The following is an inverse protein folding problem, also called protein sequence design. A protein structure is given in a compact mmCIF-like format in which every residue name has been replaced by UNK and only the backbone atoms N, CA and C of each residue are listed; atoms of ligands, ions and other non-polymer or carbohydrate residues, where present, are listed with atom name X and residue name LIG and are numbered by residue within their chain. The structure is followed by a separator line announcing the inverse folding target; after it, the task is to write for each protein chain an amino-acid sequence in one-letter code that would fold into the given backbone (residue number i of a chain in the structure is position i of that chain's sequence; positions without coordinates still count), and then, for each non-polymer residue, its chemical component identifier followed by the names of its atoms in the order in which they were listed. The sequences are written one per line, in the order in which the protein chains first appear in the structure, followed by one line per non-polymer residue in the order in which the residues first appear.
data_IF_543977334578
#
_entry.id   IF_543977334578
#
_cell.length_a   1.000
_cell.length_b   1.000
_cell.length_c   1.000
_cell.angle_alpha   90.00
_cell.angle_beta   90.00
_cell.angle_gamma   90.00
#
_symmetry.space_group_name_H-M   'P 1'
#
loop_
_entity.id
_entity.type
_entity.pdbx_description
1 polymer ?
#
# COMPACT_ATOMS: atom_id res chain seq x y z
N UNK A 1 24.35 -14.96 -18.19
CA UNK A 1 23.12 -15.74 -17.65
C UNK A 1 21.83 -15.35 -18.26
N UNK A 2 20.89 -16.20 -18.01
CA UNK A 2 19.53 -15.87 -17.91
C UNK A 2 18.98 -15.42 -15.89
N UNK A 3 18.61 -14.34 -15.81
CA UNK A 3 18.13 -14.24 -14.48
C UNK A 3 17.29 -15.92 -13.67
N UNK A 4 16.20 -15.92 -14.63
CA UNK A 4 15.05 -16.70 -14.37
C UNK A 4 15.54 -17.87 -14.23
N UNK A 5 16.50 -18.65 -15.22
CA UNK A 5 17.06 -19.95 -15.10
C UNK A 5 17.97 -20.01 -13.66
N UNK A 6 18.56 -18.95 -12.85
CA UNK A 6 19.26 -18.58 -11.69
C UNK A 6 18.43 -19.11 -10.59
N UNK A 7 17.20 -18.25 -11.10
CA UNK A 7 16.00 -18.00 -10.10
C UNK A 7 15.64 -19.98 -9.89
N UNK A 8 15.16 -20.91 -10.55
CA UNK A 8 14.94 -22.12 -10.64
C UNK A 8 15.98 -22.53 -10.18
N UNK A 9 17.15 -22.77 -10.46
CA UNK A 9 17.90 -23.69 -10.16
C UNK A 9 18.40 -23.77 -8.43
N UNK A 10 17.91 -22.36 -8.11
CA UNK A 10 18.12 -21.76 -6.41
C UNK A 10 16.87 -21.96 -5.81
N UNK A 11 15.87 -21.82 -6.65
CA UNK A 11 14.84 -22.62 -5.43
C UNK A 11 14.14 -24.05 -5.83
N UNK A 12 14.99 -24.33 -6.45
CA UNK A 12 14.71 -26.04 -6.69
C UNK A 12 15.75 -26.70 -5.37
N UNK A 13 16.12 -25.28 -4.30
CA UNK A 13 17.41 -26.03 -3.32
C UNK A 13 17.08 -25.17 -1.87
N UNK A 14 15.17 -24.37 -2.20
CA UNK A 14 15.05 -24.08 -1.27
C UNK A 14 13.59 -24.63 -0.79
N UNK A 15 13.30 -24.42 0.60
CA UNK A 15 12.52 -25.89 1.25
C UNK A 15 12.11 -24.46 2.39
N UNK A 16 12.54 -24.45 3.53
CA UNK A 16 12.27 -23.30 4.42
C UNK A 16 12.32 -21.82 4.65
N UNK A 17 13.93 -22.10 3.75
CA UNK A 17 14.50 -20.36 3.87
C UNK A 17 13.43 -19.06 4.20
N UNK A 18 13.65 -18.04 4.61
CA UNK A 18 13.06 -16.76 4.22
C UNK A 18 13.78 -15.83 2.74
N UNK A 19 13.36 -15.82 1.86
CA UNK A 19 13.83 -15.22 0.90
C UNK A 19 13.21 -13.58 0.62
N UNK A 20 13.98 -12.64 0.30
CA UNK A 20 13.47 -11.45 0.24
C UNK A 20 14.06 -11.13 -1.00
N UNK A 21 13.23 -10.12 -2.17
CA UNK A 21 13.60 -9.45 -2.94
C UNK A 21 13.19 -8.44 -3.34
N UNK A 22 14.02 -7.70 -4.70
CA UNK A 22 13.48 -6.28 -4.88
C UNK A 22 12.66 -6.36 -5.79
N UNK A 23 11.73 -5.17 -5.59
CA UNK A 23 10.37 -5.32 -6.59
C UNK A 23 10.77 -5.70 -8.03
N UNK A 24 9.69 -5.41 -8.67
CA UNK A 24 10.01 -5.47 -10.42
C UNK A 24 9.85 -6.60 -11.37
N UNK A 25 10.36 -7.01 -12.32
CA UNK A 25 10.41 -8.04 -13.24
C UNK A 25 10.92 -8.99 -12.57
N UNK A 26 11.92 -9.20 -11.69
CA UNK A 26 12.50 -10.11 -10.47
C UNK A 26 11.01 -10.71 -9.80
N UNK A 27 10.21 -10.06 -9.50
CA UNK A 27 8.81 -10.45 -8.65
C UNK A 27 8.48 -11.78 -9.58
N UNK A 28 8.24 -11.01 -10.64
CA UNK A 28 7.20 -11.98 -11.43
C UNK A 28 7.75 -13.39 -12.02
N UNK A 29 9.68 -13.04 -12.10
CA UNK A 29 9.92 -14.27 -12.62
C UNK A 29 10.03 -15.09 -10.86
N UNK A 30 10.71 -14.72 -10.31
CA UNK A 30 10.53 -15.43 -9.10
C UNK A 30 9.23 -15.97 -8.43
N UNK A 31 8.22 -15.28 -8.89
CA UNK A 31 6.42 -15.87 -8.28
C UNK A 31 6.67 -17.11 -9.40
N UNK A 32 7.23 -17.28 -10.67
CA UNK A 32 6.94 -18.10 -11.65
C UNK A 32 8.57 -19.33 -11.39
N UNK A 33 9.30 -19.13 -10.82
CA UNK A 33 10.45 -19.85 -10.71
C UNK A 33 10.48 -20.89 -9.39
N UNK A 34 9.69 -20.49 -7.93
CA UNK A 34 9.58 -20.34 -6.96
C UNK A 34 8.35 -20.64 -6.44
N UNK A 35 7.41 -21.60 -7.28
CA UNK A 35 5.61 -21.32 -7.32
C UNK A 35 5.67 -22.14 -5.29
N UNK A 36 6.46 -22.83 -4.79
CA UNK A 36 6.40 -23.30 -3.11
C UNK A 36 6.93 -22.17 -2.35
N UNK A 37 7.86 -21.33 -2.33
CA UNK A 37 8.62 -20.48 -1.92
C UNK A 37 7.25 -19.27 -1.85
N UNK A 38 6.47 -19.18 -2.40
CA UNK A 38 5.54 -18.00 -2.64
C UNK A 38 5.18 -17.12 -0.95
N UNK A 39 5.11 -18.40 0.05
CA UNK A 39 4.33 -17.66 1.31
C UNK A 39 5.67 -17.22 2.02
N UNK A 40 6.99 -17.85 1.96
CA UNK A 40 8.20 -17.96 2.58
C UNK A 40 8.92 -16.40 1.41
N UNK A 41 8.50 -15.74 0.71
CA UNK A 41 9.10 -14.37 0.39
C UNK A 41 8.35 -13.07 0.34
N UNK A 42 9.20 -12.67 0.85
CA UNK A 42 9.15 -10.91 1.57
C UNK A 42 9.35 -9.84 -0.06
N UNK A 43 8.51 -9.49 -0.30
CA UNK A 43 8.81 -8.70 -1.57
C UNK A 43 9.08 -6.60 -1.00
N UNK A 44 10.10 -6.19 -1.39
CA UNK A 44 10.30 -4.73 -0.19
C UNK A 44 10.35 -4.19 -2.43
N UNK A 45 9.88 -2.93 -1.61
CA UNK A 45 9.79 -1.80 -2.64
C UNK A 45 10.46 -0.77 -2.84
N UNK A 46 11.39 -0.42 -1.63
CA UNK A 46 12.38 0.66 -1.33
C UNK A 46 14.07 0.39 -2.22
N UNK A 47 14.78 1.14 -2.92
CA UNK A 47 15.71 0.73 -3.67
C UNK A 47 16.93 0.59 -2.94
N UNK A 48 17.83 -0.03 -2.27
CA UNK A 48 18.74 -0.42 -1.66
C UNK A 48 18.77 -0.56 -0.08
N UNK A 49 17.60 -1.27 -0.39
CA UNK A 49 16.54 -1.93 1.17
C UNK A 49 16.84 -3.30 1.56
N UNK A 50 16.63 -3.88 0.09
CA UNK A 50 16.86 -6.23 0.10
C UNK A 50 18.46 -6.38 1.43
N UNK A 51 18.89 -6.21 1.03
CA UNK A 51 19.94 -6.95 1.73
C UNK A 51 20.24 -6.37 3.03
N UNK A 52 19.83 -4.87 3.56
CA UNK A 52 19.70 -4.25 5.02
C UNK A 52 18.69 -5.28 5.92
N UNK A 53 17.42 -5.11 4.97
CA UNK A 53 16.69 -6.16 5.74
C UNK A 53 16.62 -7.50 5.86
N UNK A 54 17.05 -8.03 4.94
CA UNK A 54 18.03 -9.43 5.24
C UNK A 54 18.85 -10.00 5.83
N UNK A 55 20.10 -8.85 6.54
CA UNK A 55 20.84 -8.53 7.41
C UNK A 55 19.65 -7.94 8.69
N UNK A 56 18.81 -8.09 8.68
CA UNK A 56 18.03 -7.34 10.23
C UNK A 56 16.96 -8.69 10.32
N UNK A 57 16.98 -9.55 9.42
CA UNK A 57 15.91 -10.74 9.49
C UNK A 57 16.83 -12.12 10.44
N UNK A 58 18.19 -11.98 9.42
CA UNK A 58 18.96 -13.11 9.76
C UNK A 58 19.79 -12.72 10.98
N UNK A 59 20.09 -11.66 12.02
CA UNK A 59 19.90 -11.24 13.15
C UNK A 59 18.82 -11.78 13.78
N UNK A 60 17.71 -11.22 13.41
CA UNK A 60 16.79 -11.16 14.38
C UNK A 60 16.05 -13.03 14.49
N UNK A 61 15.96 -13.46 13.34
CA UNK A 61 15.98 -15.04 13.48
C UNK A 61 16.95 -15.88 13.19
N UNK A 62 17.79 -15.81 14.21
CA UNK A 62 19.20 -16.50 13.79
C UNK A 62 19.27 -18.27 13.29
N UNK A 63 18.14 -18.52 13.69
CA UNK A 63 17.54 -20.27 13.24
C UNK A 63 16.79 -20.43 12.11
N UNK A 64 16.90 -19.39 11.00
CA UNK A 64 16.04 -19.51 9.91
C UNK A 64 17.52 -18.70 9.05
N UNK A 65 17.65 -19.63 7.77
CA UNK A 65 18.34 -19.30 6.92
C UNK A 65 17.11 -18.07 6.21
N UNK A 66 18.25 -16.84 5.69
CA UNK A 66 17.60 -15.81 5.01
C UNK A 66 18.40 -15.83 3.29
N UNK A 67 17.67 -15.37 2.24
CA UNK A 67 18.01 -15.38 1.17
C UNK A 67 17.80 -14.12 0.61
N UNK A 68 18.81 -12.91 0.60
CA UNK A 68 18.17 -11.99 -0.38
C UNK A 68 19.19 -12.00 -1.33
N UNK A 69 17.75 -11.40 -2.46
CA UNK A 69 17.89 -11.89 -4.04
C UNK A 69 17.90 -9.99 -4.56
N UNK A 70 18.93 -9.47 -4.05
CA UNK A 70 19.18 -7.97 -4.45
C UNK A 70 19.58 -7.94 -5.88
N UNK A 71 19.67 -6.54 -6.30
CA UNK A 71 20.36 -6.23 -7.52
C UNK A 71 21.39 -5.43 -7.81
N UNK A 72 22.40 -5.14 -8.67
CA UNK A 72 23.45 -4.25 -8.16
C UNK A 72 23.11 -3.06 -8.42
N UNK A 73 22.15 -2.80 -8.93
CA UNK A 73 21.51 -0.85 -8.67
C UNK A 73 21.26 -0.72 -7.24
N UNK A 74 20.61 -2.20 -6.72
CA UNK A 74 20.25 -1.50 -5.23
C UNK A 74 20.96 -1.80 -3.99
N UNK A 75 22.00 -2.77 -4.80
CA UNK A 75 23.55 -2.60 -3.89
C UNK A 75 24.16 -1.17 -3.89
N UNK A 76 24.39 -0.73 -5.38
CA UNK A 76 25.26 0.68 -5.38
C UNK A 76 24.62 1.71 -5.14
N UNK A 77 23.12 1.72 -4.47
CA UNK A 77 22.17 2.79 -3.55
C UNK A 77 22.56 2.28 -1.84
N UNK A 78 22.81 1.61 -1.32
CA UNK A 78 23.28 1.29 -0.43
C UNK A 78 24.54 0.34 -0.21
N UNK A 79 26.02 1.10 -0.56
CA UNK A 79 27.40 0.14 -0.47
C UNK A 79 27.29 -0.43 1.02
N UNK A 80 26.90 0.77 1.82
CA UNK A 80 26.98 0.83 3.53
C UNK A 80 27.26 -0.50 4.36
N UNK A 81 26.00 -1.50 3.19
CA UNK A 81 25.29 -2.41 4.02
C UNK A 81 26.88 -3.37 4.26
N UNK A 82 27.71 -3.28 3.37
CA UNK A 82 28.35 -4.69 3.23
C UNK A 82 29.52 -4.05 4.30
N UNK A 83 29.89 -2.93 4.79
CA UNK A 83 30.56 -2.96 5.73
C UNK A 83 30.39 -3.43 7.30
N UNK A 84 28.45 -3.27 7.29
CA UNK A 84 28.10 -3.71 8.48
C UNK A 84 28.20 -5.15 8.16
N UNK A 85 27.94 -6.11 7.37
CA UNK A 85 28.05 -7.49 7.06
C UNK A 85 29.09 -7.71 6.99
N UNK A 86 30.11 -7.24 6.89
CA UNK A 86 31.50 -7.71 6.85
C UNK A 86 32.34 -7.78 8.66
N UNK A 87 31.73 -6.69 9.61
CA UNK A 87 31.66 -6.69 11.02
C UNK A 87 30.60 -7.72 11.77
N UNK A 88 29.64 -7.63 11.59
CA UNK A 88 28.68 -8.44 11.63
C UNK A 88 28.75 -10.11 11.72
N UNK A 89 28.65 -10.45 10.26
CA UNK A 89 29.27 -11.62 10.41
C UNK A 89 27.75 -12.50 10.41
N UNK A 90 26.65 -12.17 9.91
CA UNK A 90 25.76 -12.92 10.06
C UNK A 90 25.65 -14.72 9.42
N UNK A 91 25.75 -15.67 10.33
CA UNK A 91 25.96 -16.90 9.66
C UNK A 91 24.94 -17.42 9.22
N UNK A 92 23.94 -16.79 8.60
CA UNK A 92 22.45 -17.66 8.39
C UNK A 92 22.30 -16.90 6.97
N UNK A 93 22.85 -15.66 6.64
CA UNK A 93 22.68 -14.41 5.54
C UNK A 93 23.43 -15.12 3.92
N UNK A 94 22.61 -15.51 3.07
CA UNK A 94 22.65 -15.74 1.59
C UNK A 94 22.77 -14.94 0.49
N UNK A 95 23.15 -14.04 -0.05
CA UNK A 95 23.02 -12.88 -0.64
C UNK A 95 23.40 -13.12 -2.27
N UNK A 96 22.45 -12.68 -3.12
CA UNK A 96 22.72 -13.34 -4.34
C UNK A 96 22.28 -11.42 -4.70
N UNK A 97 23.50 -11.01 -5.82
CA UNK A 97 23.21 -10.02 -6.46
C UNK A 97 22.78 -9.94 -7.81
N UNK A 98 22.10 -9.73 -8.29
CA UNK A 98 21.61 -10.25 -10.08
C UNK A 98 22.45 -8.64 -10.48
N UNK A 99 23.47 -8.80 -10.93
CA UNK A 99 24.26 -7.87 -12.22
C UNK A 99 23.86 -8.14 -13.58
N UNK A 100 22.85 -7.38 -13.74
CA UNK A 100 22.56 -7.13 -15.34
C UNK A 100 23.02 -5.58 -15.65
N UNK A 101 24.10 -5.20 -15.04
CA UNK A 101 24.29 -3.74 -15.87
C UNK A 101 23.40 -2.44 -15.73
N UNK A 102 22.29 -2.15 -15.07
CA UNK A 102 21.31 -1.92 -15.86
C UNK A 102 20.17 -1.60 -14.46
N UNK A 103 19.39 -0.36 -14.19
CA UNK A 103 19.01 -0.07 -13.37
C UNK A 103 16.81 -0.04 -13.96
N UNK A 104 16.77 -1.33 -13.95
CA UNK A 104 15.42 -1.49 -14.86
C UNK A 104 14.15 -0.87 -14.33
N UNK A 105 14.40 -0.62 -12.72
CA UNK A 105 12.86 0.29 -12.43
C UNK A 105 13.40 1.23 -12.55
N UNK A 106 13.87 2.14 -13.35
CA UNK A 106 14.14 3.50 -13.35
C UNK A 106 14.74 3.46 -15.04
N UNK A 107 13.77 2.74 -16.06
CA UNK A 107 13.77 2.91 -17.08
C UNK A 107 15.32 2.78 -18.35
N UNK A 108 16.06 1.78 -16.96
CA UNK A 108 16.95 1.02 -17.58
C UNK A 108 18.61 1.58 -17.92
N UNK A 109 18.85 2.82 -17.19
CA UNK A 109 20.21 3.75 -17.59
C UNK A 109 21.31 2.80 -17.20
N UNK A 110 23.07 2.63 -17.15
CA UNK A 110 23.48 1.69 -17.07
C UNK A 110 23.79 2.03 -15.66
N UNK A 111 23.80 0.82 -14.80
CA UNK A 111 24.53 0.77 -13.39
C UNK A 111 26.26 0.94 -13.47
N UNK A 112 26.94 1.00 -12.11
CA UNK A 112 28.45 1.60 -12.15
C UNK A 112 29.06 0.08 -12.86
N UNK A 113 28.32 -1.34 -12.44
CA UNK A 113 28.93 -2.11 -12.84
C UNK A 113 29.10 -2.62 -14.51
N UNK A 114 28.16 -1.98 -15.08
CA UNK A 114 28.20 -1.58 -16.58
C UNK A 114 29.40 -1.23 -17.40
N UNK A 115 30.29 -0.26 -16.49
CA UNK A 115 31.49 0.02 -17.27
C UNK A 115 32.58 -1.09 -17.15
N UNK A 116 32.75 -2.03 -16.26
CA UNK A 116 33.51 -3.16 -16.24
C UNK A 116 34.83 -2.73 -15.32
N UNK A 117 34.88 -1.73 -14.54
CA UNK A 117 35.68 -0.89 -13.46
C UNK A 117 35.43 -1.97 -12.08
N UNK A 118 33.79 -1.36 -11.71
CA UNK A 118 33.66 -1.68 -10.60
C UNK A 118 32.88 -3.31 -10.49
N UNK A 119 33.67 -3.85 -9.61
CA UNK A 119 33.68 -5.21 -8.97
C UNK A 119 33.00 -5.26 -7.56
N UNK A 120 31.43 -5.57 -7.46
CA UNK A 120 30.97 -6.08 -6.10
C UNK A 120 31.18 -6.24 -5.33
N UNK A 121 31.67 -8.04 -5.84
CA UNK A 121 32.27 -9.16 -5.06
C UNK A 121 33.73 -8.50 -4.28
N UNK A 122 34.75 -7.88 -5.22
CA UNK A 122 35.48 -7.52 -4.68
C UNK A 122 35.47 -6.21 -3.73
N UNK A 123 34.65 -5.47 -3.83
CA UNK A 123 34.25 -4.20 -2.28
C UNK A 123 33.59 -5.08 -1.64
N UNK A 124 32.88 -6.32 -1.91
CA UNK A 124 32.86 -7.15 -0.37
C UNK A 124 33.55 -7.60 0.07
N UNK A 125 34.52 -8.30 -0.82
CA UNK A 125 35.76 -8.54 0.35
C UNK A 125 36.12 -7.92 0.70
N UNK A 126 36.80 -6.55 0.21
CA UNK A 126 37.45 -5.89 0.83
C UNK A 126 36.67 -5.17 1.78
N UNK A 127 35.44 -5.59 2.11
CA UNK A 127 34.52 -4.76 3.52
C UNK A 127 34.71 -6.24 4.75
N UNK A 128 35.11 -7.13 4.27
CA UNK A 128 35.57 -7.91 5.27
C UNK A 128 34.54 -9.48 5.16
N UNK A 129 34.27 -9.52 4.31
CA UNK A 129 33.28 -10.67 3.09
C UNK A 129 34.13 -12.15 2.46
N UNK A 130 34.91 -12.60 3.12
CA UNK A 130 35.60 -13.24 2.54
C UNK A 130 34.82 -14.09 1.47
N UNK A 131 33.99 -14.37 1.58
CA UNK A 131 33.06 -15.51 0.63
C UNK A 131 31.69 -14.49 -0.18
N UNK A 132 32.49 -14.00 -1.14
CA UNK A 132 32.74 -12.83 -2.34
C UNK A 132 32.86 -13.63 -3.50
N UNK A 133 31.80 -14.03 -4.48
CA UNK A 133 32.28 -14.29 -5.66
C UNK A 133 31.43 -13.80 -7.00
N UNK A 134 31.84 -13.95 -7.87
CA UNK A 134 31.16 -13.32 -9.43
C UNK A 134 30.75 -14.67 -10.49
N UNK A 135 29.56 -14.68 -10.45
CA UNK A 135 28.84 -16.07 -11.17
C UNK A 135 28.94 -15.26 -12.73
N UNK A 136 29.59 -16.05 -13.90
CA UNK A 136 28.91 -15.50 -15.14
C UNK A 136 28.57 -16.99 -15.55
N UNK A 137 28.18 -18.13 -15.39
CA UNK A 137 27.70 -19.08 -15.93
C UNK A 137 27.28 -19.98 -14.79
N UNK A 138 25.93 -20.70 -15.49
CA UNK A 138 25.08 -21.02 -14.93
C UNK A 138 25.64 -22.10 -13.62
N UNK A 139 26.41 -23.52 -14.22
CA UNK A 139 27.36 -24.24 -13.73
C UNK A 139 27.96 -23.19 -12.53
N UNK A 140 29.07 -22.02 -12.44
CA UNK A 140 29.25 -21.25 -11.39
C UNK A 140 28.40 -20.93 -10.27
N UNK A 141 27.19 -20.61 -10.90
CA UNK A 141 26.17 -19.90 -9.93
C UNK A 141 25.41 -20.96 -9.04
N UNK A 142 25.75 -22.34 -9.48
CA UNK A 142 24.89 -23.61 -9.14
C UNK A 142 26.07 -24.10 -7.76
N UNK A 143 27.05 -23.98 -8.02
CA UNK A 143 28.15 -24.12 -7.53
C UNK A 143 27.84 -23.34 -6.12
N UNK A 144 27.93 -22.03 -5.95
CA UNK A 144 28.15 -20.82 -5.52
C UNK A 144 26.93 -21.32 -4.29
N UNK A 145 25.38 -21.10 -4.96
CA UNK A 145 23.90 -21.71 -4.86
C UNK A 145 24.06 -23.19 -3.54
N UNK A 146 25.03 -24.00 -3.49
CA UNK A 146 25.09 -24.95 -3.11
C UNK A 146 26.22 -24.66 -1.82
N UNK A 147 27.30 -24.08 -2.22
CA UNK A 147 28.17 -23.06 -1.15
C UNK A 147 27.50 -22.15 0.15
N UNK A 148 26.45 -21.22 -0.18
CA UNK A 148 25.75 -20.13 -0.03
C UNK A 148 25.11 -20.70 0.86
N UNK A 149 24.84 -21.91 0.61
CA UNK A 149 23.57 -22.53 1.28
C UNK A 149 23.79 -23.20 2.79
N UNK A 150 25.19 -23.54 2.72
CA UNK A 150 25.49 -24.19 3.71
C UNK A 150 26.49 -23.43 4.34
N UNK A 151 27.08 -21.93 4.46
CA UNK A 151 28.10 -21.32 5.00
C UNK A 151 27.87 -21.11 6.26
N UNK A 152 28.44 -21.24 7.10
CA UNK A 152 27.90 -20.04 8.53
C UNK A 152 28.64 -18.86 8.79
N UNK A 153 28.81 -17.94 7.99
CA UNK A 153 29.08 -17.05 7.62
C UNK A 153 28.88 -16.25 6.79
N UNK A 154 28.61 -14.76 6.29
CA UNK A 154 27.52 -13.96 5.10
C UNK A 154 28.17 -14.75 4.03
N UNK A 155 27.61 -15.16 2.66
CA UNK A 155 28.04 -15.44 2.06
C UNK A 155 27.59 -14.67 0.41
N UNK A 156 27.92 -14.06 -0.20
CA UNK A 156 27.86 -13.09 -1.58
C UNK A 156 28.23 -13.91 -2.80
N UNK A 157 27.28 -13.80 -3.79
CA UNK A 157 26.95 -14.13 -5.35
C UNK A 157 26.77 -12.95 -6.13
N UNK A 158 27.58 -12.50 -6.84
CA UNK A 158 27.62 -11.18 -7.66
C UNK A 158 27.02 -12.25 -9.41
N UNK A 159 25.96 -12.59 -9.44
CA UNK A 159 25.28 -13.35 -10.82
C UNK A 159 25.33 -12.86 -11.92
N UNK A 160 26.13 -12.38 -12.95
CA UNK A 160 25.98 -11.69 -14.50
C UNK A 160 25.03 -12.69 -15.27
N UNK A 161 23.91 -11.66 -15.24
CA UNK A 161 22.36 -11.70 -16.26
C UNK A 161 22.40 -10.84 -17.35
N UNK A 162 21.38 -11.78 -17.73
CA UNK A 162 21.24 -10.81 -19.16
C UNK A 162 19.93 -10.20 -18.50
N UNK A 163 19.82 -8.46 -19.00
CA UNK A 163 19.08 -7.51 -18.72
C UNK A 163 17.56 -7.94 -19.43
N UNK A 164 17.27 -9.12 -19.96
CA UNK A 164 16.57 -9.31 -20.75
C UNK A 164 15.19 -10.16 -19.67
N UNK A 165 14.11 -9.63 -19.42
CA UNK A 165 13.08 -10.09 -18.39
C UNK A 165 12.84 -11.87 -19.08
N UNK A 166 12.45 -12.72 -18.62
CA UNK A 166 11.56 -14.18 -19.29
C UNK A 166 10.80 -13.50 -19.59
N UNK A 167 9.89 -13.58 -21.07
CA UNK A 167 9.15 -13.56 -21.60
C UNK A 167 7.80 -14.62 -21.02
N UNK A 168 7.23 -14.34 -21.64
CA UNK A 168 5.34 -15.12 -21.47
C UNK A 168 5.49 -15.72 -19.59
N UNK A 169 6.22 -14.76 -18.92
CA UNK A 169 5.69 -15.03 -17.17
C UNK A 169 4.62 -14.63 -16.93
N UNK A 170 3.69 -15.61 -15.80
CA UNK A 170 2.54 -14.81 -14.93
C UNK A 170 2.86 -13.85 -14.51
N UNK A 171 3.17 -12.52 -14.83
CA UNK A 171 2.63 -11.65 -13.64
C UNK A 171 1.95 -11.89 -12.31
N UNK A 172 2.59 -11.54 -11.60
CA UNK A 172 2.03 -12.04 -10.16
C UNK A 172 1.41 -11.18 -9.68
N UNK A 173 -0.75 -11.70 -9.93
CA UNK A 173 -1.58 -10.99 -9.58
C UNK A 173 -1.90 -10.83 -8.48
N UNK A 174 -2.03 -9.71 -7.79
CA UNK A 174 -1.82 -9.16 -6.28
C UNK A 174 -3.77 -9.63 -6.67
N UNK A 175 -4.17 -10.08 -6.57
CA UNK A 175 -5.72 -11.11 -6.62
C UNK A 175 -5.42 -12.20 -6.86
N UNK A 176 -6.02 -13.07 -5.83
CA UNK A 176 -6.71 -14.34 -5.61
C UNK A 176 -5.59 -15.66 -5.66
N UNK A 177 -5.36 -15.93 -4.61
CA UNK A 177 -5.52 -17.83 -4.13
C UNK A 177 -5.52 -18.04 -3.13
N UNK A 178 -6.45 -18.92 -3.29
CA UNK A 178 -7.39 -19.56 -1.78
C UNK A 178 -5.81 -20.51 -1.65
N UNK A 179 -5.80 -20.27 0.34
CA UNK A 179 -4.36 -20.40 1.13
C UNK A 179 -3.16 -19.99 1.41
N UNK A 180 -3.59 -18.02 1.80
CA UNK A 180 -2.75 -17.72 2.66
C UNK A 180 -3.09 -18.73 3.95
N UNK A 181 -1.94 -19.53 3.94
CA UNK A 181 -2.04 -20.06 5.38
C UNK A 181 -1.53 -18.84 6.65
N UNK A 182 -2.21 -19.03 7.10
CA UNK A 182 -2.10 -17.72 8.68
C UNK A 182 -1.39 -18.46 9.53
N UNK A 183 0.15 -18.17 9.65
CA UNK A 183 0.72 -18.66 10.86
C UNK A 183 0.26 -18.19 11.99
N UNK A 184 -0.74 -19.13 12.82
CA UNK A 184 -0.79 -19.27 14.18
C UNK A 184 0.69 -19.74 14.78
N UNK A 185 1.65 -19.25 15.11
CA UNK A 185 2.78 -20.11 15.76
C UNK A 185 2.40 -20.67 16.80
N UNK A 186 2.12 -21.87 17.28
CA UNK A 186 2.45 -21.98 18.57
C UNK A 186 3.29 -21.76 19.72
N UNK A 187 2.85 -20.71 20.32
CA UNK A 187 3.55 -20.21 21.55
C UNK A 187 4.08 -21.71 22.37
N UNK A 188 5.13 -22.46 22.00
CA UNK A 188 5.58 -23.70 23.65
C UNK A 188 6.80 -22.92 24.03
N UNK A 189 6.62 -21.90 25.46
CA UNK A 189 7.93 -22.15 26.26
C UNK A 189 7.60 -20.54 27.30
N UNK A 190 7.15 -21.04 27.57
CA UNK A 190 7.04 -20.32 29.26
C UNK A 190 5.78 -20.54 29.99
N UNK A 191 6.42 -21.45 31.19
CA UNK A 191 5.72 -21.98 32.07
C UNK A 191 5.31 -21.26 33.29
N UNK A 192 4.18 -20.94 34.11
CA UNK A 192 3.28 -20.98 35.33
C UNK A 192 2.26 -20.51 34.95
N UNK A 193 0.86 -21.19 34.51
CA UNK A 193 -0.14 -21.41 36.05
C UNK A 193 -0.51 -22.58 35.62
N UNK A 194 -1.21 -23.59 36.23
CA UNK A 194 -2.54 -24.68 35.85
C UNK A 194 -3.47 -24.16 36.51
N UNK A 195 -4.41 -24.10 35.10
CA UNK A 195 -6.04 -24.08 34.90
C UNK A 195 -6.43 -25.15 34.02
N UNK A 196 -6.51 -25.66 34.11
CA UNK A 196 -7.28 -27.21 32.78
C UNK A 196 -7.81 -26.58 31.47
N UNK A 197 -7.08 -27.56 30.35
CA UNK A 197 -7.64 -27.07 29.16
C UNK A 197 -8.55 -27.81 29.15
N UNK A 198 -9.85 -27.91 29.85
CA UNK A 198 -11.01 -28.44 29.30
C UNK A 198 -12.01 -27.57 28.98
N UNK A 199 -11.86 -26.44 29.99
CA UNK A 199 -13.16 -25.52 29.46
C UNK A 199 -12.95 -24.09 28.08
N UNK A 200 -11.78 -24.54 27.52
CA UNK A 200 -11.16 -23.54 26.52
C UNK A 200 -12.03 -24.00 25.06
N UNK A 201 -12.58 -25.06 24.91
CA UNK A 201 -12.98 -25.55 23.59
C UNK A 201 -14.58 -25.88 24.05
N UNK A 202 -14.93 -24.91 24.95
CA UNK A 202 -16.38 -23.97 24.41
C UNK A 202 -16.90 -22.81 24.42
N UNK A 203 -15.34 -22.34 24.55
CA UNK A 203 -15.13 -20.36 24.18
C UNK A 203 -15.04 -20.15 22.56
N UNK A 204 -14.52 -21.48 21.63
CA UNK A 204 -14.43 -21.01 20.52
C UNK A 204 -15.89 -20.80 19.66
N UNK A 205 -16.88 -21.33 20.18
CA UNK A 205 -18.05 -21.87 19.71
C UNK A 205 -19.49 -20.25 20.20
N UNK A 206 -18.98 -19.26 20.80
CA UNK A 206 -19.88 -18.35 21.52
C UNK A 206 -19.09 -17.09 20.96
N UNK A 207 -18.46 -16.93 19.90
CA UNK A 207 -18.71 -15.34 19.35
C UNK A 207 -20.16 -15.14 18.60
N UNK A 208 -21.11 -14.71 19.47
CA UNK A 208 -22.24 -13.92 18.86
C UNK A 208 -21.94 -13.62 17.43
N UNK A 209 -22.47 -14.29 16.42
CA UNK A 209 -22.94 -13.80 15.25
C UNK A 209 -24.05 -12.58 15.92
N UNK A 210 -23.30 -11.48 16.26
CA UNK A 210 -23.91 -10.44 16.09
C UNK A 210 -24.83 -10.71 15.16
N UNK A 211 -26.67 -10.93 15.79
CA UNK A 211 -27.56 -10.20 14.79
C UNK A 211 -27.82 -8.70 15.05
N UNK A 212 -26.46 -8.28 14.45
CA UNK A 212 -26.39 -6.94 13.66
C UNK A 212 -27.64 -6.86 12.80
N UNK A 213 -29.15 -6.98 12.96
CA UNK A 213 -29.92 -6.74 11.97
C UNK A 213 -28.90 -6.38 10.72
N UNK A 214 -29.45 -7.13 9.70
CA UNK A 214 -29.21 -6.58 7.93
C UNK A 214 -30.02 -5.61 7.91
N UNK A 215 -30.26 -4.40 8.27
CA UNK A 215 -30.25 -2.88 8.18
C UNK A 215 -30.29 -3.26 6.03
N UNK A 216 -31.41 -3.77 5.88
CA UNK A 216 -31.43 -3.21 4.58
C UNK A 216 -30.66 -2.09 3.79
N UNK A 217 -29.50 -2.53 3.22
CA UNK A 217 -28.32 -1.86 2.19
C UNK A 217 -29.02 -0.63 1.80
N UNK A 218 -29.15 0.53 2.09
CA UNK A 218 -29.90 1.87 0.93
C UNK A 218 -29.50 1.79 -0.48
N UNK A 219 -31.03 1.47 -1.00
CA UNK A 219 -30.91 1.77 -2.35
C UNK A 219 -30.51 3.53 -2.93
N UNK A 220 -30.13 3.70 -3.81
CA UNK A 220 -30.14 5.11 -4.01
C UNK A 220 -31.75 5.79 -4.66
N UNK A 221 -32.57 6.59 -4.02
CA UNK A 221 -33.83 6.74 -4.11
C UNK A 221 -33.46 7.27 -5.81
N UNK A 222 -34.95 6.24 -6.44
CA UNK A 222 -34.80 7.16 -7.89
C UNK A 222 -36.00 7.70 -7.76
N UNK A 223 -35.64 9.02 -7.55
CA UNK A 223 -36.70 10.12 -7.94
C UNK A 223 -36.67 10.74 -9.33
N UNK A 224 -38.31 11.47 -9.56
CA UNK A 224 -37.93 12.57 -11.11
C UNK A 224 -37.37 13.39 -11.04
N UNK A 225 -36.00 13.89 -11.41
CA UNK A 225 -35.84 15.22 -11.39
C UNK A 225 -36.31 16.61 -11.47
N UNK A 226 -35.93 17.26 -10.97
CA UNK A 226 -36.99 18.28 -11.00
C UNK A 226 -36.14 19.75 -12.19
N UNK A 227 -36.98 20.15 -12.33
CA UNK A 227 -36.66 21.42 -13.33
C UNK A 227 -35.02 22.38 -13.24
N UNK A 228 -35.19 22.60 -11.81
CA UNK A 228 -34.21 23.39 -11.36
C UNK A 228 -33.88 23.06 -9.96
N UNK A 229 -32.52 23.10 -9.72
CA UNK A 229 -32.16 22.95 -8.01
C UNK A 229 -31.13 24.49 -7.81
N UNK A 230 -31.61 24.72 -5.96
CA UNK A 230 -30.54 25.44 -5.80
C UNK A 230 -29.27 25.06 -5.60
N UNK A 231 -28.99 23.73 -5.76
CA UNK A 231 -27.45 23.48 -5.95
C UNK A 231 -27.25 22.05 -6.48
N UNK A 232 -26.61 21.78 -7.69
CA UNK A 232 -25.76 20.98 -7.90
C UNK A 232 -24.43 20.46 -7.90
N UNK A 233 -24.13 19.26 -7.28
CA UNK A 233 -22.68 18.33 -7.03
C UNK A 233 -22.37 18.05 -7.65
N UNK A 234 -21.03 18.37 -8.70
CA UNK A 234 -20.89 17.41 -9.66
C UNK A 234 -19.82 17.02 -9.35
N UNK A 235 -20.06 15.00 -9.21
CA UNK A 235 -19.11 14.41 -8.52
C UNK A 235 -19.34 13.92 -6.77
N UNK A 236 -19.97 12.66 -6.69
CA UNK A 236 -20.09 12.03 -5.78
C UNK A 236 -18.62 11.21 -4.73
N UNK A 237 -17.95 12.01 -4.92
CA UNK A 237 -16.41 11.88 -4.29
C UNK A 237 -16.12 12.27 -2.95
N UNK A 238 -14.93 11.43 -2.38
CA UNK A 238 -14.44 12.65 -1.00
C UNK A 238 -14.74 13.81 -0.97
N UNK A 239 -14.80 14.72 -1.61
CA UNK A 239 -15.03 16.09 -1.91
C UNK A 239 -16.48 16.50 -2.14
N UNK A 240 -17.45 16.17 -2.29
CA UNK A 240 -18.70 16.21 -2.59
C UNK A 240 -19.70 16.23 -2.20
N UNK A 241 -19.28 14.58 -0.83
CA UNK A 241 -20.59 14.00 -0.20
C UNK A 241 -20.46 14.52 0.96
N UNK A 242 -18.95 15.19 1.82
CA UNK A 242 -18.90 16.23 2.81
C UNK A 242 -20.03 17.53 2.53
N UNK A 243 -19.88 18.51 1.28
CA UNK A 243 -20.78 19.26 0.71
C UNK A 243 -22.19 19.30 0.82
N UNK A 244 -22.39 18.46 -0.03
CA UNK A 244 -23.97 17.08 -0.01
C UNK A 244 -24.59 17.47 1.74
N UNK A 245 -23.76 16.67 2.10
CA UNK A 245 -24.43 16.47 3.76
C UNK A 245 -24.50 17.83 4.53
N UNK A 246 -23.42 18.73 3.98
CA UNK A 246 -23.83 19.83 4.79
C UNK A 246 -24.27 21.18 4.31
N UNK A 247 -24.99 20.84 3.36
CA UNK A 247 -25.93 21.82 2.62
C UNK A 247 -27.23 21.34 2.88
N UNK A 248 -27.60 19.52 3.37
CA UNK A 248 -28.98 18.95 3.36
C UNK A 248 -28.97 19.18 5.08
N UNK A 249 -28.24 19.20 5.92
CA UNK A 249 -28.02 19.38 7.69
C UNK A 249 -28.54 20.34 7.97
N UNK A 250 -28.01 21.60 6.89
CA UNK A 250 -27.82 23.07 7.19
C UNK A 250 -28.84 24.06 6.39
N UNK A 251 -29.41 23.70 5.49
CA UNK A 251 -30.38 24.02 5.12
C UNK A 251 -31.68 23.59 4.56
N UNK A 252 -32.59 24.27 3.99
CA UNK A 252 -33.86 23.36 3.25
C UNK A 252 -33.41 23.32 1.61
N UNK A 253 -32.49 23.86 1.17
CA UNK A 253 -32.35 23.74 -0.43
C UNK A 253 -32.14 22.88 -1.11
N UNK A 254 -32.80 22.62 -2.23
CA UNK A 254 -32.93 21.53 -3.20
C UNK A 254 -31.40 21.32 -3.92
N UNK A 255 -30.80 19.76 -3.15
CA UNK A 255 -29.83 19.80 -3.77
C UNK A 255 -29.93 18.56 -4.87
N UNK A 256 -28.96 18.62 -5.69
CA UNK A 256 -29.01 17.54 -7.23
C UNK A 256 -27.32 16.88 -6.80
N UNK A 257 -27.10 15.52 -6.40
CA UNK A 257 -25.81 15.19 -6.57
C UNK A 257 -25.90 14.19 -7.97
N UNK A 258 -24.81 14.26 -8.62
CA UNK A 258 -24.07 13.54 -9.89
C UNK A 258 -23.24 12.84 -9.90
N UNK A 259 -23.13 11.46 -9.92
CA UNK A 259 -22.09 10.69 -10.04
C UNK A 259 -21.89 10.11 -11.46
N UNK A 260 -20.52 9.76 -11.89
CA UNK A 260 -20.52 9.27 -13.18
C UNK A 260 -19.84 7.82 -13.06
N UNK A 261 -19.60 7.50 -11.91
CA UNK A 261 -19.74 6.09 -11.54
C UNK A 261 -20.88 5.49 -11.61
N UNK A 262 -20.69 4.20 -11.04
CA UNK A 262 -21.82 3.39 -10.60
C UNK A 262 -21.93 3.52 -8.76
N UNK A 263 -23.27 2.82 -8.73
CA UNK A 263 -23.50 2.70 -6.88
C UNK A 263 -22.40 2.20 -5.94
N UNK A 264 -21.66 1.55 -6.47
CA UNK A 264 -20.96 0.44 -5.90
C UNK A 264 -21.60 -0.09 -4.46
N UNK A 265 -22.69 0.26 -4.12
CA UNK A 265 -23.05 0.03 -2.57
C UNK A 265 -23.28 -1.46 -2.96
N UNK A 266 -22.67 -2.07 -1.36
CA UNK A 266 -22.62 -3.67 -1.13
C UNK A 266 -21.79 -4.34 -1.65
N UNK A 267 -20.46 -3.93 -2.59
CA UNK A 267 -19.75 -4.86 -3.51
C UNK A 267 -18.82 -4.87 -2.80
N UNK A 268 -18.35 -6.85 -2.32
CA UNK A 268 -17.54 -7.10 -1.91
C UNK A 268 -15.92 -6.64 -2.73
N UNK A 269 -15.82 -6.57 -3.04
CA UNK A 269 -14.12 -6.01 -3.65
C UNK A 269 -14.24 -4.47 -3.58
N UNK A 270 -15.28 -3.71 -3.11
CA UNK A 270 -15.17 -1.90 -2.39
C UNK A 270 -15.03 -2.35 -1.10
N UNK A 271 -15.93 -2.84 -0.58
CA UNK A 271 -16.17 -2.90 0.68
C UNK A 271 -14.85 -4.15 1.80
N UNK A 272 -14.22 -4.79 0.99
CA UNK A 272 -12.98 -5.78 1.92
C UNK A 272 -11.49 -4.70 1.27
N UNK A 273 -11.14 -4.19 2.44
CA UNK A 273 -9.94 -3.46 2.20
C UNK A 273 -8.50 -3.51 1.46
N UNK A 274 -8.15 -5.41 1.73
CA UNK A 274 -7.23 -5.69 1.17
C UNK A 274 -7.47 -5.95 -0.69
N UNK A 275 -8.69 -5.49 -0.84
CA UNK A 275 -8.84 -5.49 -2.66
C UNK A 275 -8.42 -4.13 -3.01
N UNK A 276 -7.65 -2.87 -2.03
CA UNK A 276 -7.48 -1.46 -3.23
C UNK A 276 -6.45 -1.74 -4.13
N UNK A 277 -5.31 -2.43 -3.89
CA UNK A 277 -4.37 -2.85 -5.11
C UNK A 277 -5.03 -3.01 -6.74
N UNK A 278 -5.85 -4.34 -6.52
CA UNK A 278 -6.52 -4.65 -7.65
C UNK A 278 -7.87 -3.93 -8.01
N UNK A 279 -8.09 -3.18 -7.58
CA UNK A 279 -9.41 -2.16 -7.46
C UNK A 279 -8.70 -0.73 -8.64
N UNK A 280 -7.30 -0.52 -8.72
CA UNK A 280 -6.97 0.13 -9.51
C UNK A 280 -6.80 -0.32 -11.36
N UNK A 281 -6.92 0.57 -12.01
CA UNK A 281 -7.46 -0.34 -13.29
C UNK A 281 -8.67 -1.02 -13.44
N UNK A 282 -9.28 -1.50 -12.57
CA UNK A 282 -10.58 -2.17 -12.66
C UNK A 282 -11.99 -1.13 -13.28
N UNK A 283 -13.11 -1.79 -12.94
CA UNK A 283 -14.37 -1.20 -13.47
C UNK A 283 -14.75 -0.09 -12.30
N UNK A 284 -13.93 0.23 -11.07
CA UNK A 284 -14.30 1.23 -10.59
C UNK A 284 -13.32 2.21 -10.94
N UNK A 285 -12.64 2.26 -11.23
CA UNK A 285 -11.56 2.91 -11.90
C UNK A 285 -11.52 3.99 -12.70
N UNK A 286 -11.19 5.09 -13.12
CA UNK A 286 -11.14 6.08 -14.08
C UNK A 286 -9.97 5.82 -15.55
N UNK A 287 -8.61 4.91 -14.70
CA UNK A 287 -8.05 4.09 -15.63
C UNK A 287 -7.28 5.59 -16.15
N UNK A 288 -6.88 6.79 -15.51
CA UNK A 288 -6.10 7.78 -16.09
C UNK A 288 -4.67 7.43 -16.41
N UNK A 289 -3.85 7.89 -17.08
CA UNK A 289 -2.32 7.69 -17.51
C UNK A 289 -2.12 9.18 -17.58
N UNK A 290 -1.24 9.59 -16.80
CA UNK A 290 -0.10 10.51 -17.18
C UNK A 290 0.51 10.34 -18.77
N UNK A 291 0.30 11.47 -19.15
CA UNK A 291 1.67 11.40 -20.32
C UNK A 291 2.62 11.01 -20.36
N UNK A 292 3.75 10.26 -21.43
CA UNK A 292 4.60 10.27 -21.21
C UNK A 292 5.60 11.03 -21.40
N UNK A 293 7.13 11.51 -20.06
CA UNK A 293 7.85 12.46 -20.52
C UNK A 293 9.04 11.93 -20.06
N UNK A 294 10.55 12.32 -20.72
CA UNK A 294 11.82 12.20 -20.44
C UNK A 294 12.34 11.87 -19.02
N UNK A 295 11.33 12.89 -18.18
CA UNK A 295 11.79 12.92 -16.23
C UNK A 295 11.36 11.65 -15.90
N UNK A 296 10.57 10.81 -16.68
CA UNK A 296 10.17 9.61 -15.96
C UNK A 296 10.10 8.47 -17.32
N UNK A 297 11.54 8.85 -17.55
CA UNK A 297 11.86 7.98 -19.21
C UNK A 297 11.09 7.50 -19.96
N UNK A 298 10.10 8.23 -20.66
CA UNK A 298 9.26 7.60 -21.34
C UNK A 298 7.87 6.69 -21.02
N UNK A 299 8.07 6.59 -19.99
CA UNK A 299 7.21 5.97 -19.07
C UNK A 299 5.46 6.39 -18.68
N UNK A 300 4.31 5.71 -18.86
CA UNK A 300 3.46 6.32 -18.81
C UNK A 300 2.60 5.76 -17.29
N UNK A 301 2.60 6.60 -16.55
CA UNK A 301 2.54 6.22 -14.76
C UNK A 301 0.47 6.14 -14.79
N UNK A 302 0.29 4.99 -14.51
CA UNK A 302 -1.34 5.34 -14.02
C UNK A 302 -1.70 6.03 -12.50
N UNK A 303 -3.30 6.36 -13.24
CA UNK A 303 -3.49 7.86 -11.92
C UNK A 303 -4.81 7.34 -11.61
N UNK A 304 -5.13 6.30 -10.36
CA UNK A 304 -5.95 5.97 -9.77
C UNK A 304 -7.22 6.46 -9.38
N UNK A 305 -8.29 6.85 -10.28
CA UNK A 305 -8.71 7.32 -9.46
C UNK A 305 -10.82 6.98 -9.52
N UNK A 306 -11.26 7.47 -8.04
CA UNK A 306 -12.41 6.44 -8.40
C UNK A 306 -14.06 7.04 -9.06
N UNK A 307 -14.50 5.91 -9.62
CA UNK A 307 -15.80 6.44 -10.74
C UNK A 307 -16.45 5.55 -10.07
N UNK A 308 -17.36 5.90 -8.83
CA UNK A 308 -18.10 5.02 -8.20
C UNK A 308 -18.72 6.29 -7.14
N UNK A 309 -20.15 5.90 -6.33
CA UNK A 309 -20.14 6.78 -5.04
C UNK A 309 -19.21 6.54 -3.78
N UNK A 310 -18.91 7.26 -3.18
CA UNK A 310 -17.73 8.22 -2.95
C UNK A 310 -16.27 8.52 -2.93
N UNK A 311 -16.12 8.40 -4.82
CA UNK A 311 -14.91 8.59 -5.67
C UNK A 311 -13.62 7.55 -5.01
N UNK A 312 -12.64 8.63 -5.03
CA UNK A 312 -11.64 7.60 -4.77
C UNK A 312 -11.33 7.39 -3.15
N UNK A 313 -12.18 7.52 -2.14
CA UNK A 313 -12.41 6.92 -0.91
C UNK A 313 -12.73 5.64 -1.43
N UNK A 314 -13.38 5.13 -2.03
CA UNK A 314 -13.94 3.56 -2.17
C UNK A 314 -13.06 2.62 -2.94
N UNK A 315 -11.36 3.34 -3.16
CA UNK A 315 -10.64 2.49 -3.93
C UNK A 315 -9.68 3.07 -3.59
N UNK A 316 -9.33 3.68 -2.41
CA UNK A 316 -7.70 3.90 -2.01
C UNK A 316 -7.50 3.15 -0.76
N UNK A 317 -6.41 3.27 -0.09
CA UNK A 317 -5.21 2.45 0.84
C UNK A 317 -6.17 2.45 1.92
N UNK A 318 -7.49 3.72 2.27
CA UNK A 318 -7.85 3.89 3.51
C UNK A 318 -7.22 4.41 4.49
N UNK A 319 -5.70 5.27 4.08
CA UNK A 319 -5.02 5.85 5.51
C UNK A 319 -5.95 7.23 5.59
N UNK A 320 -6.14 7.26 7.11
CA UNK A 320 -6.44 8.91 7.45
C UNK A 320 -5.18 9.40 7.91
N UNK A 321 -4.60 10.80 6.88
CA UNK A 321 -3.59 11.65 7.49
C UNK A 321 -4.18 12.82 6.98
N UNK A 322 -3.84 13.78 7.98
CA UNK A 322 -3.99 14.91 7.61
C UNK A 322 -2.98 16.22 7.18
N UNK A 323 -1.69 15.61 6.65
CA UNK A 323 -0.37 16.04 6.12
C UNK A 323 0.27 17.26 7.33
N UNK A 324 1.27 17.80 7.23
CA UNK A 324 2.15 18.55 8.24
C UNK A 324 1.53 20.02 8.46
N UNK A 325 1.58 20.67 9.74
CA UNK A 325 0.91 22.09 9.95
C UNK A 325 1.22 23.29 8.77
N UNK A 326 3.12 22.96 8.73
CA UNK A 326 3.31 23.81 7.53
C UNK A 326 2.64 23.56 5.99
N UNK A 327 2.08 22.36 5.36
CA UNK A 327 1.47 22.26 4.38
C UNK A 327 -0.13 23.24 4.05
N UNK A 328 -0.90 23.31 5.35
CA UNK A 328 -1.81 24.47 5.37
C UNK A 328 -1.64 26.18 5.87
N UNK A 329 0.07 26.21 6.78
CA UNK A 329 0.49 27.37 7.33
C UNK A 329 0.97 28.14 5.83
N UNK A 330 1.84 27.20 4.61
CA UNK A 330 2.30 27.78 3.15
C UNK A 330 1.22 28.23 2.84
N UNK A 331 -0.27 27.75 2.49
CA UNK A 331 -1.64 27.87 1.71
C UNK A 331 -2.04 29.44 2.05
N UNK A 332 -2.08 29.64 3.41
CA UNK A 332 -2.78 31.03 4.37
C UNK A 332 -1.22 32.11 3.25
N UNK A 333 0.14 31.43 3.90
CA UNK A 333 1.19 32.40 3.37
C UNK A 333 0.65 33.00 2.03
N UNK A 334 0.54 31.84 1.24
CA UNK A 334 0.33 31.91 -0.24
C UNK A 334 -0.87 32.74 -0.45
N UNK A 335 -1.35 33.37 0.51
CA UNK A 335 -3.04 34.07 0.21
C UNK A 335 -3.99 33.57 0.67
N UNK A 336 -4.48 32.30 1.14
CA UNK A 336 -5.32 31.94 1.25
C UNK A 336 -6.22 32.16 3.00
N UNK A 337 -6.44 32.76 2.82
CA UNK A 337 -6.26 33.47 3.91
C UNK A 337 -7.83 32.55 5.21
N UNK A 338 -7.58 32.37 6.24
CA UNK A 338 -8.26 30.93 7.19
C UNK A 338 -7.93 29.51 7.22
N UNK A 339 -6.84 29.27 5.83
CA UNK A 339 -6.38 28.15 5.81
C UNK A 339 -5.12 27.60 6.21
N UNK A 340 -4.73 28.36 7.61
CA UNK A 340 -3.55 27.94 8.29
C UNK A 340 -4.11 26.62 8.72
N UNK A 341 -3.35 25.66 9.54
CA UNK A 341 -3.33 24.48 9.94
C UNK A 341 -4.25 24.72 11.39
N UNK A 342 -4.38 26.22 12.36
CA UNK A 342 -5.33 26.49 13.31
C UNK A 342 -6.66 26.60 12.85
N UNK A 343 -6.75 27.13 11.66
CA UNK A 343 -7.95 27.29 11.05
C UNK A 343 -8.83 25.79 10.52
N UNK A 344 -8.56 24.93 9.73
CA UNK A 344 -8.41 24.31 9.48
C UNK A 344 -8.73 23.04 10.42
N UNK A 345 -8.12 22.58 11.71
CA UNK A 345 -8.03 21.79 12.52
C UNK A 345 -9.46 21.34 13.03
N UNK A 346 -10.27 22.66 13.53
CA UNK A 346 -11.42 22.26 13.71
C UNK A 346 -13.00 21.52 12.77
N UNK A 347 -12.24 21.66 11.61
CA UNK A 347 -13.11 20.87 10.39
C UNK A 347 -12.33 19.23 10.37
N UNK A 348 -11.46 19.01 11.06
CA UNK A 348 -10.97 17.94 10.71
C UNK A 348 -11.44 17.04 11.45
N UNK A 349 -11.26 18.33 12.94
CA UNK A 349 -12.05 16.98 14.05
C UNK A 349 -13.40 17.25 13.63
N UNK A 350 -14.15 18.27 13.00
CA UNK A 350 -15.97 17.66 12.75
C UNK A 350 -16.00 16.79 11.76
N UNK A 351 -14.71 16.31 10.95
CA UNK A 351 -15.08 15.54 9.89
C UNK A 351 -14.61 13.81 10.51
N UNK A 352 -14.02 13.46 11.59
CA UNK A 352 -13.78 12.28 12.20
C UNK A 352 -14.58 12.14 13.26
N UNK A 353 -14.54 10.84 13.54
CA UNK A 353 -14.95 10.08 14.43
C UNK A 353 -13.62 9.09 14.85
N UNK A 354 -12.92 9.37 15.95
CA UNK A 354 -11.62 8.37 16.27
C UNK A 354 -12.16 7.66 17.75
N UNK A 355 -11.33 6.72 17.19
CA UNK A 355 -11.30 5.53 17.89
C UNK A 355 -11.36 5.68 19.68
N UNK A 356 -9.79 6.44 19.47
CA UNK A 356 -9.67 7.38 21.00
C UNK A 356 -10.33 8.28 21.32
N UNK A 357 -11.43 8.68 21.09
CA UNK A 357 -12.20 10.06 21.90
C UNK A 357 -11.68 11.08 21.24
N UNK A 358 -12.28 12.19 21.69
CA UNK A 358 -12.09 13.86 21.44
C UNK A 358 -10.95 14.18 22.26
N UNK A 359 -9.86 14.74 21.70
CA UNK A 359 -9.09 15.23 22.40
C UNK A 359 -8.73 16.56 21.69
N UNK A 360 -7.63 17.45 21.91
CA UNK A 360 -7.10 18.84 21.41
C UNK A 360 -6.89 18.69 19.72
N UNK A 361 -6.45 16.92 19.54
CA UNK A 361 -5.96 17.12 17.99
C UNK A 361 -6.82 16.24 17.64
N UNK A 362 -7.70 15.64 18.19
CA UNK A 362 -9.04 14.42 17.82
C UNK A 362 -10.15 14.59 17.97
N UNK A 363 -10.86 14.31 17.03
CA UNK A 363 -12.65 14.73 16.88
C UNK A 363 -13.47 13.43 17.07
N UNK A 364 -14.57 13.52 17.84
CA UNK A 364 -15.59 12.61 17.97
C UNK A 364 -16.56 12.97 17.10
N UNK A 365 -16.95 11.58 17.21
CA UNK A 365 -18.76 12.03 16.59
C UNK A 365 -19.08 12.64 15.22
N UNK A 366 -18.22 12.35 14.23
CA UNK A 366 -17.67 12.91 13.22
C UNK A 366 -18.39 11.78 11.78
N UNK A 367 -18.80 12.03 10.83
CA UNK A 367 -19.14 11.11 10.05
C UNK A 367 -18.06 10.00 9.31
N UNK A 368 -16.93 10.26 9.01
CA UNK A 368 -15.82 9.31 9.33
C UNK A 368 -15.11 8.50 10.47
N UNK A 369 -14.89 7.23 10.69
CA UNK A 369 -15.00 6.48 11.24
C UNK A 369 -13.18 6.38 11.21
N UNK A 370 -12.63 6.56 12.22
CA UNK A 370 -11.06 6.21 11.90
C UNK A 370 -10.57 5.06 13.26
N UNK A 371 -10.02 4.19 12.50
CA UNK A 371 -9.23 3.25 13.76
C UNK A 371 -7.35 3.11 13.30
N UNK A 372 -7.24 2.30 14.32
CA UNK A 372 -5.67 1.99 14.24
C UNK A 372 -5.45 0.73 14.14
N UNK A 373 -4.31 0.30 13.50
CA UNK A 373 -4.45 -1.19 13.00
C UNK A 373 -3.78 -1.87 14.61
N UNK A 374 -4.43 -2.49 15.14
CA UNK A 374 -5.14 -3.11 16.04
C UNK A 374 -3.71 -4.51 16.61
N UNK A 375 -3.30 -5.12 15.35
CA UNK A 375 -2.47 -6.36 15.02
C UNK A 375 -1.82 -5.58 14.07
N UNK A 376 -0.54 -5.20 14.09
CA UNK A 376 0.88 -5.05 13.62
C UNK A 376 0.99 -6.51 12.91
N UNK A 377 1.74 -6.61 11.86
CA UNK A 377 2.71 -7.70 11.01
C UNK A 377 4.24 -7.48 11.76
N UNK A 378 4.70 -8.48 12.42
CA UNK A 378 6.23 -7.95 12.89
C UNK A 378 7.31 -7.35 12.28
N UNK A 379 7.00 -7.47 10.82
CA UNK A 379 8.46 -6.72 10.16
C UNK A 379 7.77 -5.21 10.47
N UNK A 380 6.09 -4.70 10.77
CA UNK A 380 5.82 -3.26 10.76
C UNK A 380 6.64 -2.83 12.41
N UNK A 381 6.47 -4.11 13.19
CA UNK A 381 6.50 -3.71 14.69
C UNK A 381 8.43 -3.66 14.61
N UNK A 382 9.05 -4.46 13.93
CA UNK A 382 10.54 -3.93 13.66
C UNK A 382 11.24 -3.10 13.19
N UNK A 383 9.95 -2.41 11.92
CA UNK A 383 10.61 -0.81 11.29
C UNK A 383 10.22 -0.49 12.29
N UNK A 384 9.57 -0.23 13.16
CA UNK A 384 9.23 0.99 14.08
C UNK A 384 10.00 1.05 15.19
N UNK A 385 10.82 -0.05 15.31
CA UNK A 385 11.57 -0.16 16.87
C UNK A 385 13.10 -0.08 15.77
N UNK A 386 13.00 -0.45 15.01
CA UNK A 386 14.33 0.15 14.18
C UNK A 386 14.66 1.45 13.81
N UNK A 387 13.59 2.04 13.47
CA UNK A 387 13.31 3.86 13.54
C UNK A 387 13.67 3.94 15.15
N UNK A 388 13.70 3.72 15.76
CA UNK A 388 14.64 4.12 17.07
C UNK A 388 15.81 4.09 17.58
N UNK A 389 16.15 3.13 16.78
CA UNK A 389 17.29 3.16 16.53
C UNK A 389 18.20 3.49 15.91
N UNK A 390 18.02 4.37 14.49
CA UNK A 390 18.04 5.83 13.88
C UNK A 390 17.67 6.66 14.56
N UNK A 391 17.20 7.29 16.02
CA UNK A 391 17.17 8.47 16.28
C UNK A 391 15.94 8.91 15.59
N UNK A 392 15.49 7.76 15.05
CA UNK A 392 13.64 8.34 14.46
C UNK A 392 12.60 8.07 15.25
N UNK A 393 11.95 9.36 15.92
CA UNK A 393 10.90 9.26 16.82
C UNK A 393 10.06 8.05 16.67
N UNK A 394 9.81 7.58 17.52
CA UNK A 394 8.57 6.67 17.92
C UNK A 394 6.80 7.38 17.99
N UNK A 395 5.97 7.77 17.28
CA UNK A 395 5.14 8.29 17.64
C UNK A 395 3.96 7.96 18.34
N UNK A 396 2.99 8.03 18.88
CA UNK A 396 1.81 7.22 19.31
C UNK A 396 0.54 7.49 18.26
N UNK A 397 0.42 8.56 17.55
CA UNK A 397 -0.47 9.35 16.53
C UNK A 397 0.03 9.84 15.15
N UNK A 398 -0.03 9.41 14.35
CA UNK A 398 0.26 10.68 12.87
C UNK A 398 -0.40 11.77 12.80
N UNK A 399 -1.45 12.45 13.48
CA UNK A 399 -2.35 13.05 13.37
C UNK A 399 -2.56 13.93 14.89
N UNK A 400 -1.26 13.29 15.67
CA UNK A 400 -1.43 13.89 16.90
C UNK A 400 -0.33 15.17 17.07
N UNK A 401 0.62 15.70 18.31
CA UNK A 401 0.83 16.97 18.40
C UNK A 401 2.14 17.09 17.38
N UNK A 402 2.67 16.01 17.00
CA UNK A 402 3.92 15.94 15.68
C UNK A 402 3.20 14.56 14.94
N UNK A 403 3.64 14.74 13.56
CA UNK A 403 3.34 13.50 12.54
C UNK A 403 4.91 13.51 12.39
N UNK A 404 6.13 13.80 12.48
CA UNK A 404 7.37 13.28 12.17
C UNK A 404 7.46 11.99 13.35
N UNK A 405 7.71 10.69 12.72
CA UNK A 405 8.53 9.45 13.14
C UNK A 405 7.46 8.41 12.54
N UNK A 406 7.57 7.49 13.56
CA UNK A 406 7.44 6.11 13.22
C UNK A 406 6.14 5.76 13.82
N UNK A 407 4.97 5.45 13.63
CA UNK A 407 4.02 4.84 14.42
C UNK A 407 2.97 4.15 13.44
N UNK A 408 2.23 3.20 14.02
CA UNK A 408 0.78 2.54 13.02
C UNK A 408 -0.20 3.73 12.52
N UNK A 409 -0.26 2.99 11.66
CA UNK A 409 -1.45 3.69 10.68
C UNK A 409 -2.65 3.62 11.06
N UNK A 410 -3.13 4.97 10.88
CA UNK A 410 -4.45 5.32 11.29
C UNK A 410 -5.24 4.89 9.72
N UNK A 411 -6.56 4.27 10.00
CA UNK A 411 -7.38 3.64 8.55
C UNK A 411 -8.96 4.37 9.52
N UNK A 412 -9.47 4.48 8.00
CA UNK A 412 -10.94 4.28 7.60
C UNK A 412 -10.97 3.01 7.49
N UNK A 413 -11.28 2.21 8.35
CA UNK A 413 -11.67 0.66 8.74
C UNK A 413 -12.74 0.56 9.80
N UNK A 414 -13.99 0.10 9.55
CA UNK A 414 -14.79 -0.15 10.75
C UNK A 414 -15.32 -2.00 10.54
N UNK A 415 -15.46 -2.91 11.54
CA UNK A 415 -15.48 -3.81 11.89
C UNK A 415 -14.71 -5.31 10.41
N UNK A 416 -13.44 -4.39 10.13
CA UNK A 416 -13.05 -5.36 8.74
C UNK A 416 -13.15 -5.20 7.28
N UNK A 417 -14.50 -3.95 7.48
CA UNK A 417 -15.07 -3.32 5.94
C UNK A 417 -13.74 -1.65 5.72
N UNK A 418 -14.41 -1.45 4.82
CA UNK A 418 -13.74 -0.05 4.30
C UNK A 418 -14.92 0.97 4.73
N UNK A 419 -14.52 2.25 5.28
CA UNK A 419 -15.43 3.31 5.81
C UNK A 419 -15.05 4.19 4.38
N UNK A 420 -15.93 4.21 3.59
CA UNK A 420 -15.51 5.54 2.70
C UNK A 420 -16.51 6.64 2.53
N UNK A 421 -16.27 7.90 2.26
CA UNK A 421 -17.04 8.92 2.09
C UNK A 421 -18.60 8.57 1.83
N UNK A 422 -19.05 7.82 1.52
CA UNK A 422 -20.39 7.60 1.17
C UNK A 422 -20.78 6.71 2.17
N UNK A 423 -20.54 5.76 3.21
CA UNK A 423 -20.52 5.31 4.28
C UNK A 423 -21.37 6.60 5.28
N UNK A 424 -19.56 7.69 5.31
CA UNK A 424 -20.19 8.50 6.35
C UNK A 424 -21.07 10.01 5.90
N UNK A 425 -21.16 10.19 4.76
CA UNK A 425 -22.02 11.09 4.33
C UNK A 425 -23.25 10.86 3.57
N UNK A 426 -23.50 9.86 3.21
CA UNK A 426 -24.17 9.95 1.76
C UNK A 426 -25.38 9.13 2.78
N UNK A 427 -25.15 7.54 3.07
CA UNK A 427 -25.65 6.46 3.28
C UNK A 427 -26.91 6.68 4.55
N UNK A 428 -26.16 7.76 5.72
CA UNK A 428 -27.02 7.88 6.81
C UNK A 428 -28.41 8.58 6.18
N UNK A 429 -27.97 9.04 5.53
CA UNK A 429 -29.20 10.17 5.09
C UNK A 429 -30.25 10.08 3.71
N UNK A 430 -30.25 8.59 3.18
CA UNK A 430 -30.70 8.18 2.09
C UNK A 430 -31.94 7.77 2.30
N UNK A 431 -32.29 7.72 3.55
CA UNK A 431 -33.63 7.17 3.92
C UNK A 431 -34.48 8.19 5.01
N UNK A 432 -34.03 9.54 5.30
CA UNK A 432 -34.37 10.50 5.94
C UNK A 432 -34.42 12.09 4.81
N UNK A 433 -33.91 12.43 4.32
CA UNK A 433 -33.39 13.52 3.90
C UNK A 433 -32.45 13.30 2.86
N UNK A 434 -32.71 12.38 1.71
CA UNK A 434 -31.74 12.25 0.27
C UNK A 434 -31.79 13.23 -0.23
N UNK A 435 -30.50 14.03 -1.20
CA UNK A 435 -30.73 14.51 -1.92
C UNK A 435 -31.37 13.73 -3.27
N UNK A 436 -31.43 14.48 -4.37
CA UNK A 436 -31.79 13.77 -5.71
C UNK A 436 -30.55 13.87 -6.20
N UNK A 437 -30.37 12.19 -6.45
CA UNK A 437 -29.41 11.80 -6.51
C UNK A 437 -29.45 10.84 -8.52
N UNK A 438 -28.25 10.91 -9.37
CA UNK A 438 -28.07 10.39 -10.50
C UNK A 438 -26.97 10.15 -10.80
N UNK A 439 -26.52 8.94 -10.61
CA UNK A 439 -25.43 8.07 -11.02
C UNK A 439 -25.19 8.10 -12.92
N UNK A 440 -23.97 6.89 -13.14
CA UNK A 440 -23.31 6.40 -14.47
C UNK A 440 -23.81 7.90 -15.53
N UNK A 441 -23.74 9.49 -14.62
CA UNK A 441 -24.11 10.05 -15.20
C UNK A 441 -22.95 11.45 -15.43
N UNK A 442 -22.45 11.35 -16.79
CA UNK A 442 -21.12 12.39 -17.12
C UNK A 442 -21.35 13.64 -17.37
N UNK A 443 -21.17 14.47 -16.50
CA UNK A 443 -21.10 16.31 -17.01
C UNK A 443 -19.95 16.40 -17.93
N UNK A 444 -20.22 17.30 -18.71
CA UNK A 444 -18.85 17.45 -19.66
C UNK A 444 -19.02 18.85 -19.79
N UNK A 445 -19.85 19.62 -19.36
CA UNK A 445 -19.17 21.12 -19.14
C UNK A 445 -20.08 21.77 -18.32
N UNK A 446 -20.21 23.13 -17.67
CA UNK A 446 -20.62 23.69 -17.28
C UNK A 446 -21.58 25.16 -18.47
N UNK A 447 -22.00 25.55 -17.79
CA UNK A 447 -23.59 26.70 -18.34
C UNK A 447 -22.90 28.03 -17.79
N UNK A 448 -22.59 28.53 -18.49
CA UNK A 448 -21.86 30.41 -17.77
C UNK A 448 -22.35 31.43 -18.82
N UNK A 449 -23.85 32.17 -17.99
CA UNK A 449 -24.17 33.11 -18.38
C UNK A 449 -23.92 34.33 -18.05
N UNK A 450 -23.37 35.76 -18.42
CA UNK A 450 -22.73 36.85 -17.88
C UNK A 450 -22.21 36.56 -16.58
N UNK A 451 -21.07 35.46 -17.01
CA UNK A 451 -20.02 35.28 -15.37
C UNK A 451 -20.85 34.54 -14.62
N UNK A 452 -21.75 33.94 -14.68
CA UNK A 452 -23.11 32.96 -13.82
C UNK A 452 -22.84 31.38 -14.12
N UNK A 453 -22.68 30.69 -13.64
CA UNK A 453 -22.91 29.96 -13.55
C UNK A 453 -24.38 29.19 -13.82
N UNK A 454 -25.03 28.41 -14.74
CA UNK A 454 -26.83 28.63 -14.66
C UNK A 454 -26.87 27.28 -15.27
N UNK A 455 -25.97 26.09 -15.13
CA UNK A 455 -26.27 25.14 -15.13
C UNK A 455 -25.04 24.08 -15.22
N UNK A 456 -25.39 22.89 -15.95
CA UNK A 456 -24.49 21.46 -16.82
C UNK A 456 -24.95 21.33 -17.44
N UNK A 457 -23.99 20.55 -18.56
CA UNK A 457 -24.59 19.98 -19.98
C UNK A 457 -24.03 18.60 -19.65
N UNK A 458 -24.57 17.84 -20.46
CA UNK A 458 -24.11 16.10 -19.98
C UNK A 458 -24.03 15.16 -21.87
N UNK A 459 -23.80 14.20 -21.56
CA UNK A 459 -24.12 13.41 -22.73
C UNK A 459 -25.61 11.68 -22.16
N UNK A 460 -26.11 11.98 -23.43
CA UNK A 460 -27.38 11.39 -23.60
C UNK A 460 -27.29 10.12 -24.87
N UNK A 461 -26.77 9.20 -24.70
CA UNK A 461 -26.70 8.55 -25.73
C UNK A 461 -25.30 8.90 -26.47
N UNK A 462 -24.54 9.64 -26.30
CA UNK A 462 -23.33 10.03 -26.68
C UNK A 462 -23.24 10.70 -27.71
N UNK A 463 -24.53 11.61 -27.36
CA UNK A 463 -24.68 13.12 -28.12
C UNK A 463 -24.82 14.26 -26.94
N UNK A 464 -24.11 15.32 -26.88
CA UNK A 464 -23.98 16.70 -25.92
C UNK A 464 -25.14 16.79 -25.56
N UNK A 465 -26.21 16.89 -24.79
CA UNK A 465 -27.22 17.91 -24.59
C UNK A 465 -26.89 18.70 -23.41
#
# INVERSE_FOLDING_TARGET
MKRYDCMKLLAARLENELVILSLGASVDEWYNAAPHMRQASLFQQQLGCVTPQAFGLAAGLPHRRIISLDTDGGMMFNLGILATLGNEQPKNLFIVVWDNECYQSIGGPPTHTAFGRVDIAAIARGAGIDNAFTARTLEEFEAHCEAGLKADVPYVVVAKVAGTVQPDIKRKQFGRARGQIYLRAPCRGLRRHRQSWAERAQIEADVPMSNTMTEARPLLPQRSLQKAYDYIVVGAGSGGLPVVRRLIDGTDATVLLIEAGEPGIGRAEIDDPRQWVPLGRGRWDWGYDYAPTSRVNGHTIGIPRGKVLGGSSAINAMMWYRGHPNDYNAWQAAGCEGWSFEDVLPFFKKAEDWEGGESRWRGAGGPLKITTSKTLHPVARSMMEGAADLGIPVIDDPNGPSNEGACPSNFNIVDGKRWSSAEGYLYPILNQSAPDCVDRFTVTSLMVEKGRCTGIRHLVEGKKC
#
